data_IF_308409983325
#
_entry.id   IF_308409983325
#
_cell.length_a   1.000
_cell.length_b   1.000
_cell.length_c   1.000
_cell.angle_alpha   90.00
_cell.angle_beta   90.00
_cell.angle_gamma   90.00
#
_symmetry.space_group_name_H-M   'P 1'
#
loop_
_entity.id
_entity.type
_entity.pdbx_description
1 polymer ?
#
# COMPACT_ATOMS: atom_id res chain seq x y z
N UNK A 1 -4.13 39.58 1.59
CA UNK A 1 -4.78 38.84 1.20
C UNK A 1 -4.63 38.17 -0.21
N UNK A 2 -4.52 36.88 -0.35
CA UNK A 2 -4.61 36.30 -1.45
C UNK A 2 -5.22 34.51 -1.68
N UNK A 3 -6.40 35.11 -1.73
CA UNK A 3 -7.56 33.97 -1.56
C UNK A 3 -8.66 34.14 -3.04
N UNK A 4 -8.17 34.32 -4.07
CA UNK A 4 -8.89 34.79 -4.96
C UNK A 4 -8.86 33.86 -6.59
N UNK A 5 -7.92 33.28 -6.86
CA UNK A 5 -7.25 32.25 -8.44
C UNK A 5 -7.19 31.00 -8.30
N UNK A 6 -8.18 30.12 -8.19
CA UNK A 6 -7.91 28.73 -7.63
C UNK A 6 -9.52 28.20 -8.05
N UNK A 7 -10.23 28.45 -8.49
CA UNK A 7 -11.57 27.95 -8.67
C UNK A 7 -12.18 28.67 -10.47
N UNK A 8 -12.03 26.99 -11.20
CA UNK A 8 -12.31 27.50 -12.69
C UNK A 8 -13.99 26.96 -12.74
N UNK A 9 -14.27 27.74 -13.81
CA UNK A 9 -15.82 27.41 -13.70
C UNK A 9 -16.79 26.72 -14.09
N UNK A 10 -16.37 25.32 -13.67
CA UNK A 10 -16.67 24.04 -13.42
C UNK A 10 -16.56 24.05 -11.84
N UNK A 11 -16.43 24.77 -10.94
CA UNK A 11 -16.42 23.95 -9.71
C UNK A 11 -14.93 23.25 -9.42
N UNK A 12 -13.93 23.26 -10.25
CA UNK A 12 -12.52 22.48 -9.88
C UNK A 12 -11.50 23.22 -9.57
N UNK A 13 -11.16 23.18 -8.24
CA UNK A 13 -10.08 23.42 -7.87
C UNK A 13 -8.92 22.60 -8.32
N UNK A 14 -7.74 23.47 -9.08
CA UNK A 14 -6.80 22.70 -9.62
C UNK A 14 -5.71 22.21 -8.55
N UNK A 15 -6.22 21.65 -7.24
CA UNK A 15 -5.30 21.81 -6.09
C UNK A 15 -4.52 20.16 -6.34
N UNK A 16 -5.01 19.67 -7.21
CA UNK A 16 -4.27 18.01 -7.71
C UNK A 16 -5.29 17.21 -6.46
N UNK A 17 -6.19 16.86 -6.07
CA UNK A 17 -7.10 15.90 -4.74
C UNK A 17 -8.12 15.94 -5.08
N UNK A 18 -8.39 14.53 -6.03
CA UNK A 18 -10.02 14.35 -6.28
C UNK A 18 -10.76 13.87 -5.46
N UNK A 19 -11.77 14.96 -4.99
CA UNK A 19 -12.77 15.37 -4.50
C UNK A 19 -13.84 15.46 -4.68
N UNK A 20 -15.20 14.82 -4.75
CA UNK A 20 -16.24 15.03 -5.21
C UNK A 20 -16.83 15.80 -4.36
N UNK A 21 -17.72 16.99 -4.52
CA UNK A 21 -19.04 17.73 -4.05
C UNK A 21 -20.35 16.72 -4.21
N UNK A 22 -20.58 16.36 -3.04
CA UNK A 22 -22.00 15.38 -3.08
C UNK A 22 -22.94 17.11 -3.10
N UNK A 23 -24.68 16.86 -3.74
CA UNK A 23 -25.55 17.63 -3.66
C UNK A 23 -25.89 18.09 -2.40
N UNK A 24 -25.32 18.34 -1.06
CA UNK A 24 -25.41 18.85 0.17
C UNK A 24 -24.26 19.23 0.62
N UNK A 25 -23.75 19.61 -0.09
CA UNK A 25 -22.42 20.66 -0.15
C UNK A 25 -21.14 19.67 0.75
N UNK A 26 -21.37 18.43 1.19
CA UNK A 26 -20.42 17.62 2.41
C UNK A 26 -18.81 17.41 0.71
N UNK A 27 -17.83 17.78 1.29
CA UNK A 27 -17.04 17.58 0.63
C UNK A 27 -16.04 16.23 1.02
N UNK A 28 -16.29 15.25 0.30
CA UNK A 28 -15.79 13.74 0.67
C UNK A 28 -14.51 13.54 -0.26
N UNK A 29 -13.40 14.22 0.71
CA UNK A 29 -11.92 13.94 0.52
C UNK A 29 -11.94 12.69 0.21
N UNK A 30 -11.92 11.94 -1.13
CA UNK A 30 -11.28 10.80 -2.00
C UNK A 30 -10.08 10.43 -1.37
N UNK A 31 -9.12 10.88 -0.83
CA UNK A 31 -7.51 10.61 -0.60
C UNK A 31 -7.08 11.15 -1.66
N UNK A 32 -5.94 11.28 -1.68
CA UNK A 32 -4.67 11.75 -2.05
C UNK A 32 -4.47 11.58 -3.67
N UNK A 33 -4.60 12.18 -4.64
CA UNK A 33 -5.25 12.15 -6.48
C UNK A 33 -3.91 10.66 -6.90
N UNK A 34 -3.15 11.06 -6.51
CA UNK A 34 -1.77 10.50 -7.17
C UNK A 34 -1.13 9.09 -6.86
N UNK A 35 -2.39 8.41 -6.37
CA UNK A 35 -1.80 6.59 -6.33
C UNK A 35 -2.98 6.05 -6.57
N UNK A 36 -3.98 6.51 -7.47
CA UNK A 36 -4.82 5.35 -7.82
C UNK A 36 -4.44 4.77 -9.14
N UNK A 37 -5.08 3.29 -8.56
CA UNK A 37 -4.68 2.19 -9.71
C UNK A 37 -5.70 2.17 -10.49
N UNK A 38 -6.17 2.56 -11.87
CA UNK A 38 -6.83 2.14 -13.05
C UNK A 38 -7.00 0.89 -13.39
N UNK A 39 -7.38 0.32 -13.52
CA UNK A 39 -7.14 -1.28 -14.53
C UNK A 39 -7.77 -1.20 -15.47
N UNK A 40 -7.62 -2.12 -16.53
CA UNK A 40 -7.70 -1.87 -17.99
C UNK A 40 -9.39 -2.15 -17.91
N UNK A 41 -9.93 -2.66 -17.29
CA UNK A 41 -11.52 -2.69 -17.03
C UNK A 41 -12.30 -1.29 -16.83
N UNK A 42 -11.44 -0.07 -16.33
CA UNK A 42 -12.60 1.11 -16.22
C UNK A 42 -12.15 1.43 -14.37
N UNK A 43 -11.78 0.10 -13.51
CA UNK A 43 -12.26 0.11 -12.04
C UNK A 43 -10.89 0.68 -11.42
N UNK A 44 -11.52 1.56 -10.47
CA UNK A 44 -10.44 2.45 -10.21
C UNK A 44 -10.28 1.33 -8.56
N UNK A 45 -8.73 0.87 -8.45
CA UNK A 45 -8.10 0.48 -6.96
C UNK A 45 -7.74 1.59 -6.25
N UNK A 46 -7.81 1.61 -4.94
CA UNK A 46 -7.19 2.50 -4.01
C UNK A 46 -6.60 1.71 -3.27
N UNK A 47 -4.81 1.69 -3.14
CA UNK A 47 -3.87 0.99 -2.80
C UNK A 47 -3.65 1.29 -1.67
N UNK A 48 -3.82 2.53 -0.91
CA UNK A 48 -3.74 2.94 0.37
C UNK A 48 -5.09 2.35 1.23
N UNK A 49 -6.39 1.95 0.85
CA UNK A 49 -7.18 1.41 1.32
C UNK A 49 -7.15 -0.07 1.51
N UNK A 50 -5.91 -0.84 1.15
CA UNK A 50 -5.89 -2.11 0.83
C UNK A 50 -4.52 -2.09 1.92
N UNK A 51 -3.70 -1.06 1.77
CA UNK A 51 -2.35 -0.98 2.54
C UNK A 51 -3.07 -1.22 4.19
N UNK A 52 -3.76 0.30 4.42
CA UNK A 52 -4.13 0.40 5.90
C UNK A 52 -4.99 -0.83 6.21
N UNK A 53 -5.74 -1.55 5.43
CA UNK A 53 -6.59 -3.11 6.08
C UNK A 53 -5.12 -3.83 6.32
N UNK A 54 -3.92 -4.06 5.77
CA UNK A 54 -2.90 -5.31 5.77
C UNK A 54 -2.12 -4.49 6.96
N UNK A 55 -2.08 -3.52 7.15
CA UNK A 55 -1.53 -2.56 8.17
C UNK A 55 -2.30 -2.72 9.79
N UNK A 56 -3.29 -2.40 9.39
CA UNK A 56 -4.44 -3.34 10.64
C UNK A 56 -3.93 -4.76 11.41
N UNK A 57 -2.91 -5.25 10.81
CA UNK A 57 -2.67 -6.20 11.37
C UNK A 57 -1.78 -6.40 11.77
N UNK A 58 -0.97 -6.55 13.57
CA UNK A 58 -0.01 -6.41 14.36
C UNK A 58 1.32 -6.70 13.79
N UNK A 59 0.87 -8.21 13.12
CA UNK A 59 2.51 -8.37 12.80
C UNK A 59 3.11 -8.17 11.80
N UNK A 60 2.23 -7.04 10.78
CA UNK A 60 2.71 -6.28 9.66
C UNK A 60 3.14 -4.58 9.82
N UNK A 61 4.28 -4.52 9.54
CA UNK A 61 4.88 -3.26 10.26
C UNK A 61 4.06 -2.18 8.58
N UNK A 62 4.38 -2.43 7.91
CA UNK A 62 4.48 -1.73 6.25
C UNK A 62 4.21 -2.69 5.07
N UNK A 63 3.34 -1.94 4.90
CA UNK A 63 2.80 -2.40 3.64
C UNK A 63 2.85 -1.51 2.46
N UNK A 64 2.56 -2.04 1.03
CA UNK A 64 2.60 -0.86 -0.35
C UNK A 64 1.92 -2.47 -1.60
N UNK A 65 1.14 -1.30 -1.61
CA UNK A 65 0.16 -2.11 -2.88
C UNK A 65 0.63 -1.55 -4.23
N UNK A 66 0.76 -2.66 -5.19
CA UNK A 66 0.67 -2.31 -6.84
C UNK A 66 0.53 -2.54 -7.42
N UNK A 67 0.28 -2.30 -8.26
CA UNK A 67 -0.26 -3.08 -9.96
C UNK A 67 0.67 -3.55 -10.80
N UNK A 68 1.02 -4.81 -11.49
CA UNK A 68 2.09 -5.69 -12.08
C UNK A 68 1.03 -6.57 -12.86
N UNK A 69 1.25 -6.17 -14.20
CA UNK A 69 0.73 -7.07 -15.59
C UNK A 69 -0.69 -7.11 -15.60
N UNK A 70 -1.33 -5.93 -14.81
CA UNK A 70 -3.10 -6.08 -14.90
C UNK A 70 -2.99 -6.53 -13.48
N UNK A 71 -2.43 -7.03 -12.47
CA UNK A 71 -2.78 -7.75 -11.28
C UNK A 71 -2.64 -7.08 -10.27
N UNK A 72 -3.23 -7.15 -8.67
CA UNK A 72 -2.47 -6.15 -8.00
C UNK A 72 -1.85 -7.14 -7.36
N UNK A 73 -0.34 -6.83 -6.44
CA UNK A 73 0.83 -7.42 -5.72
C UNK A 73 0.29 -6.05 -4.26
N UNK A 74 0.65 -7.15 -3.00
CA UNK A 74 1.23 -6.35 -1.94
C UNK A 74 2.22 -6.87 -2.03
N UNK A 75 3.10 -5.68 -1.69
CA UNK A 75 4.77 -5.90 -0.63
C UNK A 75 4.48 -5.97 0.81
N UNK A 76 4.99 -6.57 1.80
CA UNK A 76 4.97 -6.46 3.14
C UNK A 76 6.17 -6.65 3.90
N UNK A 77 6.14 -5.81 4.76
CA UNK A 77 7.66 -5.94 5.30
C UNK A 77 6.32 -6.56 6.74
N UNK A 78 7.25 -7.24 7.33
CA UNK A 78 6.24 -7.48 8.79
C UNK A 78 7.41 -7.29 10.03
N UNK A 79 6.55 -7.75 10.84
CA UNK A 79 7.69 -7.35 12.28
C UNK A 79 8.16 -8.22 12.74
N UNK A 80 9.67 -8.72 11.91
CA UNK A 80 10.23 -9.49 12.63
C UNK A 80 10.55 -9.73 14.32
N UNK A 81 10.81 -8.53 14.71
CA UNK A 81 11.09 -8.41 16.36
C UNK A 81 9.24 -9.65 17.09
N UNK A 82 8.33 -9.18 16.36
CA UNK A 82 7.35 -9.79 16.63
C UNK A 82 7.04 -11.72 16.93
N UNK A 83 7.35 -11.98 15.22
CA UNK A 83 7.49 -13.04 14.80
C UNK A 83 8.61 -14.01 15.47
N UNK A 84 9.88 -12.95 16.16
CA UNK A 84 10.64 -13.75 17.01
C UNK A 84 10.26 -14.27 18.10
N UNK A 85 9.63 -13.31 18.55
CA UNK A 85 8.55 -13.34 19.84
C UNK A 85 7.72 -14.50 19.85
N UNK A 86 7.35 -14.57 18.68
CA UNK A 86 5.99 -15.65 18.65
C UNK A 86 6.42 -16.89 18.50
N UNK A 87 7.85 -16.96 17.59
CA UNK A 87 8.39 -18.14 17.37
C UNK A 87 9.89 -18.34 17.90
N UNK A 88 9.66 -17.83 19.48
CA UNK A 88 11.07 -18.16 20.16
C UNK A 88 11.48 -19.82 20.38
N UNK A 89 12.46 -19.78 20.04
CA UNK A 89 13.01 -21.29 20.70
C UNK A 89 12.61 -21.95 19.16
N UNK A 90 12.15 -21.80 18.19
CA UNK A 90 11.74 -22.85 16.95
C UNK A 90 13.13 -22.78 15.95
N UNK A 91 12.91 -23.61 14.88
CA UNK A 91 13.82 -23.88 14.02
C UNK A 91 13.50 -22.60 13.32
N UNK A 92 14.66 -21.97 12.45
CA UNK A 92 14.46 -21.01 10.98
C UNK A 92 13.39 -21.66 9.86
N UNK A 93 13.08 -22.99 9.59
CA UNK A 93 11.79 -23.41 8.62
C UNK A 93 10.86 -23.30 9.38
N UNK A 94 10.81 -23.41 10.89
CA UNK A 94 9.47 -23.26 11.34
C UNK A 94 8.83 -21.81 11.52
N UNK A 95 10.07 -20.84 11.58
CA UNK A 95 9.82 -19.28 11.61
C UNK A 95 9.35 -19.02 9.93
N UNK A 96 9.94 -19.62 9.10
CA UNK A 96 9.49 -19.55 7.79
C UNK A 96 7.94 -19.57 7.48
N UNK A 97 7.91 -21.48 7.94
CA UNK A 97 6.83 -21.43 7.61
C UNK A 97 5.56 -20.69 8.91
N UNK A 98 5.68 -20.51 9.36
CA UNK A 98 4.52 -19.68 10.71
C UNK A 98 4.35 -18.29 9.77
N UNK A 99 5.25 -17.39 9.17
CA UNK A 99 5.16 -16.46 7.89
C UNK A 99 4.48 -16.88 6.96
N UNK A 100 5.06 -17.79 6.32
CA UNK A 100 4.11 -17.87 5.45
C UNK A 100 2.87 -18.63 5.83
N UNK A 101 2.48 -18.71 6.86
CA UNK A 101 0.79 -19.23 7.05
C UNK A 101 0.21 -17.83 7.67
N UNK A 102 1.05 -16.74 8.30
CA UNK A 102 0.46 -15.34 8.61
C UNK A 102 0.00 -14.65 7.25
N UNK A 103 0.94 -15.31 5.93
CA UNK A 103 0.85 -13.94 5.04
C UNK A 103 -0.47 -14.31 3.99
N UNK A 104 -0.87 -15.80 3.81
CA UNK A 104 -1.63 -16.11 3.54
C UNK A 104 -3.05 -16.16 4.10
N UNK A 105 -3.32 -15.91 5.96
CA UNK A 105 -4.18 -15.66 6.23
C UNK A 105 -4.44 -14.41 6.07
N UNK A 106 -3.66 -13.30 6.40
CA UNK A 106 -3.69 -12.16 5.67
C UNK A 106 -4.24 -11.78 4.70
N UNK A 107 -3.76 -12.55 3.74
CA UNK A 107 -4.20 -12.30 2.09
C UNK A 107 -5.41 -12.84 2.09
N UNK A 108 -6.14 -13.82 2.93
CA UNK A 108 -7.49 -14.35 2.75
C UNK A 108 -8.11 -13.74 3.08
N UNK A 109 -7.90 -13.39 4.29
CA UNK A 109 -9.04 -11.87 5.54
C UNK A 109 -9.09 -10.93 4.39
N UNK A 110 -7.96 -10.32 4.23
CA UNK A 110 -7.88 -8.80 3.11
C UNK A 110 -8.97 -9.06 1.74
N UNK A 111 -8.54 -10.37 1.29
CA UNK A 111 -9.34 -10.69 0.14
C UNK A 111 -10.63 -11.19 -0.21
N UNK A 112 -11.27 -11.70 1.09
CA UNK A 112 -12.52 -11.14 1.69
C UNK A 112 -13.22 -10.16 1.86
N UNK A 113 -12.63 -9.14 1.90
CA UNK A 113 -12.83 -7.70 2.10
C UNK A 113 -13.21 -6.86 0.45
N UNK A 114 -12.36 -7.61 -0.25
CA UNK A 114 -11.88 -7.00 -1.19
C UNK A 114 -12.73 -7.69 -2.60
N UNK A 115 -13.47 -6.96 -3.13
CA UNK A 115 -14.06 -6.78 -4.95
C UNK A 115 -12.84 -8.06 -5.38
N UNK A 116 -13.21 -9.01 -6.51
CA UNK A 116 -12.64 -9.92 -7.52
C UNK A 116 -11.56 -8.94 -7.95
N UNK A 117 -11.78 -8.11 -8.72
CA UNK A 117 -10.59 -7.53 -9.75
C UNK A 117 -9.72 -6.44 -8.86
N UNK A 118 -10.61 -6.33 -7.32
CA UNK A 118 -9.25 -5.51 -6.96
C UNK A 118 -8.71 -6.37 -5.66
N UNK A 119 -8.66 -7.95 -5.68
CA UNK A 119 -7.99 -8.87 -4.54
C UNK A 119 -6.45 -8.92 -5.17
N UNK A 120 -6.01 -9.22 -4.14
CA UNK A 120 -4.54 -9.13 -3.92
C UNK A 120 -4.57 -10.70 -5.03
N UNK A 121 -3.54 -10.83 -6.40
CA UNK A 121 -3.05 -11.92 -6.80
C UNK A 121 -1.65 -12.18 -5.96
N UNK A 122 -0.66 -11.43 -5.29
CA UNK A 122 0.71 -11.96 -4.79
C UNK A 122 0.76 -11.14 -3.50
N UNK A 123 0.90 -11.59 -2.71
CA UNK A 123 1.96 -10.85 -1.01
C UNK A 123 3.34 -11.20 -1.58
N UNK A 124 4.07 -10.67 -1.47
CA UNK A 124 5.19 -10.23 -2.06
C UNK A 124 6.26 -9.71 -0.08
N UNK A 125 6.67 -10.81 0.42
CA UNK A 125 7.55 -10.33 1.54
C UNK A 125 9.02 -9.57 1.26
N UNK A 126 9.01 -8.87 2.41
CA UNK A 126 10.04 -7.59 1.92
C UNK A 126 10.78 -7.74 3.63
N UNK A 127 12.29 -8.24 3.49
CA UNK A 127 12.96 -7.92 4.69
C UNK A 127 13.24 -7.08 4.90
N UNK A 128 13.88 -5.69 4.22
CA UNK A 128 13.92 -4.74 4.27
C UNK A 128 12.85 -3.68 4.62
N UNK A 129 12.48 -2.49 5.66
CA UNK A 129 11.52 -1.38 5.68
C UNK A 129 12.05 -1.22 4.48
N UNK A 130 10.43 -0.16 3.81
CA UNK A 130 10.23 0.60 3.01
C UNK A 130 11.44 2.10 3.10
N UNK A 131 11.41 2.13 1.89
CA UNK A 131 12.38 3.94 1.68
C UNK A 131 11.36 4.77 2.01
N UNK A 132 11.73 5.83 2.86
CA UNK A 132 10.81 6.52 3.37
C UNK A 132 11.34 7.80 2.78
N UNK A 133 10.37 9.10 2.63
CA UNK A 133 11.00 10.33 2.59
C UNK A 133 10.99 11.17 4.00
N UNK A 134 11.62 12.22 4.11
CA UNK A 134 11.98 12.63 5.15
C UNK A 134 10.65 12.87 6.08
N UNK A 135 9.25 13.05 5.32
CA UNK A 135 7.91 13.24 5.62
C UNK A 135 7.33 11.95 6.16
N UNK A 136 8.07 10.49 6.42
CA UNK A 136 7.58 9.31 6.93
C UNK A 136 6.69 8.94 5.99
N UNK A 137 6.82 8.98 4.44
CA UNK A 137 6.02 8.54 3.67
C UNK A 137 6.70 7.59 1.99
N UNK A 138 5.78 6.61 2.20
CA UNK A 138 6.69 5.87 1.23
C UNK A 138 6.86 6.15 -0.14
N UNK A 139 8.41 5.82 -0.26
CA UNK A 139 8.60 6.18 -1.84
C UNK A 139 8.39 5.24 -2.76
N UNK A 140 7.13 5.29 -2.94
CA UNK A 140 6.29 4.31 -3.85
C UNK A 140 7.02 4.33 -5.56
N UNK A 141 7.41 4.99 -6.08
CA UNK A 141 7.82 4.71 -7.22
C UNK A 141 8.58 4.36 -7.15
N UNK A 142 9.89 4.16 -6.17
CA UNK A 142 11.17 2.88 -6.22
C UNK A 142 10.71 1.36 -5.92
N UNK A 143 9.42 1.42 -6.39
CA UNK A 143 8.83 -0.11 -6.40
C UNK A 143 8.13 -0.28 -7.17
N UNK A 144 7.56 0.76 -8.11
CA UNK A 144 6.24 0.48 -8.73
C UNK A 144 6.96 -0.11 -10.30
N UNK A 145 8.28 0.37 -10.70
CA UNK A 145 9.18 -0.15 -11.74
C UNK A 145 9.55 -1.65 -11.85
N UNK A 146 9.05 -2.48 -12.76
CA UNK A 146 10.20 -3.96 -13.24
C UNK A 146 11.15 -3.40 -14.03
N UNK A 147 12.13 -3.87 -13.55
CA UNK A 147 13.91 -3.70 -13.75
C UNK A 147 14.60 -2.86 -13.10
N UNK A 148 15.21 -2.71 -12.01
CA UNK A 148 16.66 -3.39 -11.65
C UNK A 148 17.22 -3.64 -10.38
N UNK A 149 17.98 -4.41 -9.89
CA UNK A 149 18.22 -4.29 -8.36
C UNK A 149 19.39 -3.74 -8.51
N UNK A 150 18.99 -2.78 -7.46
CA UNK A 150 19.78 -1.68 -6.35
C UNK A 150 18.69 -1.39 -5.40
N UNK A 151 19.00 -2.40 -4.07
CA UNK A 151 18.79 -2.30 -3.11
C UNK A 151 19.78 -0.89 -2.45
N UNK A 152 19.46 0.10 -2.30
CA UNK A 152 20.25 1.18 -1.91
C UNK A 152 21.04 0.84 -0.62
N UNK A 153 22.52 0.14 -0.59
CA UNK A 153 22.80 -0.09 0.18
C UNK A 153 23.44 1.24 0.96
N UNK A 154 22.29 1.26 1.98
CA UNK A 154 22.55 2.05 3.36
C UNK A 154 23.83 1.92 3.92
N UNK A 155 24.84 2.95 4.38
CA UNK A 155 26.40 3.40 4.50
C UNK A 155 26.68 2.07 6.03
N UNK A 156 27.06 1.41 5.48
CA UNK A 156 27.96 0.58 6.80
C UNK A 156 28.63 1.59 7.48
N UNK A 157 28.79 1.18 8.91
CA UNK A 157 29.65 2.10 9.53
C UNK A 157 31.31 1.37 9.67
#
# INVERSE_FOLDING_TARGET
ELTRQTIDADGWLATGDLGFLDDQHNLHIKGRCKSVIVLSHGENIYPEAIEDKINAYGQVQESLVKEADGRIEAMVYLDYDLIDQETAGKSQQEQHAHVQKLLLKIRAEVNRQLPAFSQISRFIERPDPFIKTATHKIKRYLYAGGQNGATPSGPRP
#
